data_IF_115257308920
#
_entry.id   IF_115257308920
#
_cell.length_a   1.000
_cell.length_b   1.000
_cell.length_c   1.000
_cell.angle_alpha   90.00
_cell.angle_beta   90.00
_cell.angle_gamma   90.00
#
_symmetry.space_group_name_H-M   'P 1'
#
loop_
_entity.id
_entity.type
_entity.pdbx_description
1 polymer ?
#
# COMPACT_ATOMS: atom_id res chain seq x y z
N UNK A 1 -14.91 -15.87 -60.75
CA UNK A 1 -15.64 -15.45 -60.37
C UNK A 1 -16.81 -17.26 -59.44
N UNK A 2 -16.52 -17.27 -58.46
CA UNK A 2 -17.40 -18.40 -57.49
C UNK A 2 -16.57 -19.67 -57.79
N UNK A 3 -16.14 -19.88 -56.36
CA UNK A 3 -16.36 -21.39 -55.39
C UNK A 3 -15.68 -21.62 -54.44
N UNK A 4 -15.05 -20.48 -54.07
CA UNK A 4 -14.01 -20.60 -52.97
C UNK A 4 -15.25 -20.28 -51.56
N UNK A 5 -15.74 -19.44 -51.58
CA UNK A 5 -16.39 -19.22 -49.97
C UNK A 5 -17.35 -19.95 -49.85
N UNK A 6 -17.67 -21.61 -50.17
CA UNK A 6 -18.29 -22.05 -50.03
C UNK A 6 -17.99 -23.46 -48.79
N UNK A 7 -16.68 -23.78 -48.41
CA UNK A 7 -16.33 -24.45 -47.63
C UNK A 7 -15.69 -24.12 -46.38
N UNK A 8 -15.52 -22.88 -46.07
CA UNK A 8 -15.39 -22.35 -45.27
C UNK A 8 -16.19 -21.94 -44.37
N UNK A 9 -17.43 -21.64 -44.55
CA UNK A 9 -18.73 -21.51 -43.70
C UNK A 9 -19.19 -22.35 -43.14
N UNK A 10 -19.35 -23.84 -43.72
CA UNK A 10 -19.72 -25.32 -42.99
C UNK A 10 -18.12 -25.73 -41.79
N UNK A 11 -17.11 -25.01 -42.26
CA UNK A 11 -15.98 -24.90 -40.57
C UNK A 11 -16.55 -24.54 -39.30
N UNK A 12 -16.70 -22.82 -39.92
CA UNK A 12 -17.05 -22.06 -38.46
C UNK A 12 -18.89 -22.52 -37.92
N UNK A 13 -19.59 -22.79 -38.96
CA UNK A 13 -20.77 -23.24 -37.66
C UNK A 13 -21.03 -24.35 -37.71
N UNK A 14 -19.47 -25.51 -37.52
CA UNK A 14 -19.50 -26.47 -36.83
C UNK A 14 -18.78 -26.61 -35.06
N UNK A 15 -17.85 -25.67 -35.13
CA UNK A 15 -16.87 -24.98 -34.24
C UNK A 15 -17.55 -24.16 -32.85
N UNK A 16 -19.25 -23.84 -33.82
CA UNK A 16 -20.13 -23.20 -32.38
C UNK A 16 -21.35 -23.65 -32.12
N UNK A 17 -21.47 -25.50 -32.85
CA UNK A 17 -22.26 -26.17 -32.42
C UNK A 17 -21.44 -27.37 -31.26
N UNK A 18 -20.32 -27.39 -31.53
CA UNK A 18 -19.39 -28.61 -30.63
C UNK A 18 -18.17 -27.65 -30.01
N UNK A 19 -18.57 -27.45 -28.83
CA UNK A 19 -17.88 -27.23 -27.57
C UNK A 19 -16.78 -27.72 -27.09
N UNK A 20 -15.59 -27.78 -28.24
CA UNK A 20 -14.84 -28.64 -28.04
C UNK A 20 -12.98 -28.13 -29.06
N UNK A 21 -12.22 -27.79 -27.63
CA UNK A 21 -11.24 -27.91 -28.19
C UNK A 21 -10.14 -28.78 -28.22
N UNK A 22 -9.27 -28.49 -29.40
CA UNK A 22 -8.40 -29.78 -29.51
C UNK A 22 -7.00 -30.09 -29.12
N UNK A 23 -6.95 -30.52 -28.33
CA UNK A 23 -5.74 -31.13 -27.54
C UNK A 23 -5.84 -30.83 -25.59
N UNK A 24 -6.15 -31.95 -24.97
CA UNK A 24 -6.35 -32.13 -23.65
C UNK A 24 -7.40 -33.58 -23.23
N UNK A 25 -6.05 -34.10 -21.92
CA UNK A 25 -6.54 -35.24 -21.61
C UNK A 25 -7.69 -35.16 -20.81
N UNK A 26 -8.44 -36.53 -21.09
CA UNK A 26 -9.31 -37.11 -20.37
C UNK A 26 -9.17 -37.18 -18.87
N UNK A 27 -9.46 -35.61 -17.88
CA UNK A 27 -9.41 -35.48 -16.86
C UNK A 27 -10.39 -36.68 -16.14
N UNK A 28 -9.92 -37.68 -15.43
CA UNK A 28 -10.51 -38.18 -14.78
C UNK A 28 -11.50 -37.53 -13.79
N UNK A 29 -13.14 -37.23 -13.59
CA UNK A 29 -13.76 -36.55 -12.92
C UNK A 29 -13.61 -37.38 -10.93
N UNK A 30 -13.52 -37.07 -10.24
CA UNK A 30 -13.11 -37.33 -8.87
C UNK A 30 -11.41 -36.51 -8.09
N UNK A 31 -10.89 -36.48 -8.91
CA UNK A 31 -9.37 -35.87 -7.94
C UNK A 31 -9.28 -34.93 -7.85
N UNK A 32 -9.72 -33.93 -8.15
CA UNK A 32 -10.01 -32.43 -7.25
C UNK A 32 -11.34 -32.28 -6.68
N UNK A 33 -11.49 -31.48 -5.18
CA UNK A 33 -12.28 -31.37 -4.61
C UNK A 33 -13.90 -30.76 -5.44
N UNK A 34 -14.77 -31.13 -4.81
CA UNK A 34 -16.00 -30.84 -5.63
C UNK A 34 -16.19 -29.26 -5.81
N UNK A 35 -16.79 -28.81 -7.21
CA UNK A 35 -16.98 -27.27 -7.52
C UNK A 35 -18.14 -27.02 -6.18
N UNK A 36 -16.84 -26.29 -4.79
CA UNK A 36 -17.74 -25.70 -4.20
C UNK A 36 -18.39 -24.44 -4.38
N UNK A 37 -19.19 -23.65 -4.00
CA UNK A 37 -19.63 -22.06 -4.39
C UNK A 37 -18.43 -21.40 -3.38
N UNK A 38 -17.94 -20.34 -3.67
CA UNK A 38 -17.12 -19.77 -3.01
C UNK A 38 -17.12 -19.53 -1.70
N UNK A 39 -16.66 -20.44 -0.88
CA UNK A 39 -16.41 -20.55 0.24
C UNK A 39 -17.23 -19.39 1.27
N UNK A 40 -17.83 -20.62 2.06
CA UNK A 40 -18.65 -19.81 3.47
C UNK A 40 -17.40 -19.67 4.45
N UNK A 41 -15.82 -20.65 3.68
CA UNK A 41 -14.83 -20.13 4.84
C UNK A 41 -14.53 -18.94 4.81
N UNK A 42 -14.84 -18.08 3.97
CA UNK A 42 -14.31 -16.77 3.46
C UNK A 42 -15.45 -15.65 4.44
N UNK A 43 -16.17 -15.59 4.97
CA UNK A 43 -17.08 -15.28 5.41
C UNK A 43 -17.10 -15.63 7.06
N UNK A 44 -16.61 -14.84 8.05
CA UNK A 44 -17.09 -14.77 9.15
C UNK A 44 -18.06 -15.03 9.72
N UNK A 45 -19.08 -16.01 9.51
CA UNK A 45 -20.56 -16.12 10.24
C UNK A 45 -20.79 -16.28 11.25
N UNK A 46 -19.71 -16.82 12.42
CA UNK A 46 -19.70 -16.53 13.78
C UNK A 46 -18.92 -15.40 14.36
N UNK A 47 -19.57 -13.82 14.47
CA UNK A 47 -18.72 -13.37 15.04
C UNK A 47 -18.98 -13.51 17.14
N UNK A 48 -19.46 -14.30 17.05
CA UNK A 48 -20.08 -14.48 18.68
C UNK A 48 -18.84 -15.52 19.31
N UNK A 49 -18.39 -16.11 18.50
CA UNK A 49 -17.33 -17.36 18.86
C UNK A 49 -16.09 -16.67 19.35
N UNK A 50 -15.29 -16.64 20.35
CA UNK A 50 -14.22 -15.94 20.86
C UNK A 50 -13.11 -16.36 19.92
N UNK A 51 -11.90 -16.17 19.18
CA UNK A 51 -10.89 -16.88 18.56
C UNK A 51 -10.10 -17.57 19.49
N UNK A 52 -10.31 -18.58 19.04
CA UNK A 52 -9.41 -19.80 19.60
C UNK A 52 -8.39 -20.49 19.25
N UNK A 53 -7.07 -20.76 19.90
CA UNK A 53 -5.83 -20.89 19.28
C UNK A 53 -6.13 -22.50 19.17
N UNK A 54 -5.78 -23.20 17.88
CA UNK A 54 -5.38 -24.10 17.66
C UNK A 54 -4.57 -25.05 18.40
N UNK A 55 -5.34 -26.01 19.56
CA UNK A 55 -4.47 -27.25 20.58
C UNK A 55 -4.36 -28.03 20.46
N UNK A 56 -3.28 -28.36 19.31
CA UNK A 56 -3.25 -29.95 18.55
C UNK A 56 -3.42 -30.89 19.63
N UNK A 57 -4.14 -32.00 19.69
CA UNK A 57 -4.16 -33.23 20.00
C UNK A 57 -2.81 -33.82 20.52
N UNK A 58 -2.79 -34.24 21.71
CA UNK A 58 -1.57 -35.03 22.31
C UNK A 58 -0.89 -35.98 21.16
N UNK A 59 -1.65 -36.77 20.54
CA UNK A 59 -1.58 -37.79 20.05
C UNK A 59 -0.74 -37.58 18.52
N UNK A 60 -0.13 -36.22 18.18
CA UNK A 60 0.75 -35.72 17.08
C UNK A 60 2.51 -36.04 17.53
N UNK A 61 2.76 -37.41 16.92
CA UNK A 61 4.06 -37.77 17.31
C UNK A 61 5.26 -36.92 16.84
N UNK A 62 6.06 -36.65 17.71
CA UNK A 62 6.76 -35.48 17.11
C UNK A 62 8.37 -35.95 15.93
N UNK A 63 8.03 -37.37 15.34
CA UNK A 63 8.86 -37.84 14.83
C UNK A 63 9.01 -37.13 13.08
N UNK A 64 7.84 -36.20 12.76
CA UNK A 64 7.84 -35.36 11.32
C UNK A 64 8.43 -33.81 11.13
N UNK A 65 9.03 -33.53 12.70
CA UNK A 65 9.18 -31.83 12.37
C UNK A 65 10.72 -32.10 12.70
N UNK A 66 11.78 -32.67 11.96
CA UNK A 66 13.08 -32.07 11.39
C UNK A 66 13.15 -31.05 11.89
N UNK A 67 13.63 -30.50 13.49
CA UNK A 67 13.65 -29.66 13.94
C UNK A 67 15.30 -28.90 13.70
N UNK A 68 16.11 -29.06 11.99
CA UNK A 68 17.01 -29.01 11.73
C UNK A 68 16.31 -27.79 10.23
N UNK A 69 14.92 -27.91 9.74
CA UNK A 69 14.17 -27.12 9.12
C UNK A 69 13.69 -26.43 9.28
N UNK A 70 13.71 -25.81 10.67
CA UNK A 70 12.98 -24.44 11.29
C UNK A 70 13.87 -22.93 11.65
N UNK A 71 15.26 -23.24 11.03
CA UNK A 71 15.43 -22.01 10.91
C UNK A 71 14.90 -21.20 9.71
N UNK A 72 14.04 -21.54 9.47
CA UNK A 72 13.34 -20.07 8.36
C UNK A 72 13.34 -19.22 9.19
N UNK A 73 14.00 -17.92 8.79
CA UNK A 73 13.56 -16.67 9.48
C UNK A 73 11.86 -15.93 8.79
N UNK A 74 12.04 -15.83 10.27
CA UNK A 74 10.57 -15.74 10.52
C UNK A 74 10.15 -14.14 9.95
N UNK A 75 11.28 -13.06 9.47
CA UNK A 75 11.18 -12.13 8.53
C UNK A 75 10.98 -12.54 7.43
N UNK A 76 10.93 -13.79 6.60
CA UNK A 76 10.80 -13.65 5.03
C UNK A 76 9.34 -14.21 4.75
N UNK A 77 8.41 -14.31 5.83
CA UNK A 77 6.58 -14.64 5.53
C UNK A 77 5.53 -13.27 5.28
N UNK A 78 6.63 -12.02 5.47
CA UNK A 78 5.68 -11.02 5.05
C UNK A 78 5.25 -11.71 3.04
N UNK A 79 3.87 -10.95 3.55
CA UNK A 79 3.17 -11.32 1.77
C UNK A 79 3.75 -10.84 1.00
N UNK A 80 4.47 -10.75 -0.20
CA UNK A 80 5.50 -10.40 -1.06
C UNK A 80 4.43 -9.64 -1.88
N UNK A 81 4.30 -8.07 -1.46
CA UNK A 81 3.62 -7.44 -2.40
C UNK A 81 4.26 -7.23 -3.55
N UNK A 82 4.85 -7.60 -4.59
CA UNK A 82 5.69 -7.80 -6.04
C UNK A 82 4.68 -5.91 -6.16
N UNK A 83 5.44 -5.36 -6.03
CA UNK A 83 5.71 -3.76 -6.27
C UNK A 83 5.29 -2.79 -5.43
N UNK A 84 5.05 -3.21 -3.99
CA UNK A 84 4.74 -2.23 -3.11
C UNK A 84 6.07 -2.32 -1.78
N UNK A 85 7.11 -0.97 -2.19
CA UNK A 85 8.23 -0.96 -1.00
C UNK A 85 7.68 -0.91 0.18
N UNK A 86 8.53 -1.81 1.30
CA UNK A 86 8.16 -1.81 2.87
C UNK A 86 7.50 -0.44 3.19
N UNK A 87 6.92 -0.24 4.38
CA UNK A 87 6.23 0.39 5.00
C UNK A 87 6.89 1.14 5.63
N UNK A 88 8.89 0.70 6.38
CA UNK A 88 9.65 1.59 6.28
C UNK A 88 10.12 2.54 5.53
N UNK A 89 9.87 1.98 4.38
CA UNK A 89 10.77 3.16 3.32
C UNK A 89 9.59 4.55 2.64
N UNK A 90 8.18 4.17 3.30
CA UNK A 90 7.60 5.32 2.87
C UNK A 90 6.95 5.99 4.09
N UNK A 91 6.55 7.18 4.16
CA UNK A 91 5.76 8.03 5.03
C UNK A 91 4.97 8.55 4.66
N UNK A 92 3.56 8.48 5.06
CA UNK A 92 2.41 9.56 4.61
C UNK A 92 2.25 10.87 5.73
N UNK A 93 2.60 11.73 4.78
CA UNK A 93 2.19 13.23 5.57
C UNK A 93 1.42 13.96 5.30
N UNK A 94 0.32 14.47 6.30
CA UNK A 94 -0.88 15.26 6.52
C UNK A 94 -0.48 16.31 6.12
N UNK A 95 -0.45 17.12 5.34
CA UNK A 95 -0.33 18.60 4.77
C UNK A 95 -1.27 19.65 4.56
N UNK A 96 -1.59 20.77 4.39
CA UNK A 96 -2.44 21.61 4.05
C UNK A 96 -1.83 23.15 4.14
N UNK A 97 -1.94 23.95 3.31
CA UNK A 97 -1.36 25.38 3.38
C UNK A 97 -2.55 26.33 4.65
N UNK A 98 -2.31 27.40 5.05
CA UNK A 98 -2.53 27.97 5.72
C UNK A 98 -4.01 28.43 5.77
N UNK A 99 -4.35 28.79 4.57
CA UNK A 99 -5.71 29.20 4.33
C UNK A 99 -6.86 28.44 3.65
N UNK A 100 -6.04 26.36 3.60
CA UNK A 100 -7.02 25.55 3.04
C UNK A 100 -7.06 24.84 4.60
N UNK A 101 -8.84 24.32 4.33
CA UNK A 101 -8.94 23.44 5.85
C UNK A 101 -9.06 21.94 5.31
N UNK A 102 -8.74 21.73 4.13
CA UNK A 102 -8.83 20.39 4.07
C UNK A 102 -7.12 19.55 3.87
N UNK A 103 -6.59 18.82 4.56
CA UNK A 103 -5.32 17.91 4.68
C UNK A 103 -5.58 17.10 3.47
N UNK A 104 -3.93 17.42 2.69
CA UNK A 104 -4.02 16.55 1.60
C UNK A 104 -2.82 15.36 2.05
N UNK A 105 -2.54 14.03 0.93
CA UNK A 105 -1.49 13.26 1.51
C UNK A 105 -0.32 13.96 1.02
N UNK A 106 0.83 13.66 1.22
CA UNK A 106 2.20 14.14 0.84
C UNK A 106 2.93 12.55 1.12
N UNK A 107 3.33 12.22 0.00
CA UNK A 107 3.89 10.50 -0.29
C UNK A 107 5.36 10.85 -0.04
N UNK A 108 5.74 10.00 0.96
CA UNK A 108 7.28 10.47 0.66
C UNK A 108 8.12 9.30 0.96
N UNK A 109 8.32 9.02 -0.52
CA UNK A 109 9.13 7.52 -1.08
C UNK A 109 10.26 7.79 -1.75
N UNK A 110 11.76 8.01 -1.37
CA UNK A 110 11.54 7.09 -0.23
C UNK A 110 11.68 7.60 1.41
N UNK A 111 11.19 7.42 2.32
CA UNK A 111 11.03 8.18 3.79
C UNK A 111 12.63 8.91 4.08
N UNK A 112 13.40 9.67 3.08
CA UNK A 112 14.41 10.58 3.23
C UNK A 112 14.23 11.87 2.76
N UNK A 113 14.78 12.65 2.73
CA UNK A 113 14.81 14.31 2.87
C UNK A 113 14.95 14.35 1.15
N UNK A 114 15.35 13.75 0.23
CA UNK A 114 15.73 13.23 -1.30
C UNK A 114 14.17 13.17 -1.81
N UNK A 115 13.64 12.28 -1.16
CA UNK A 115 12.03 12.05 -1.27
C UNK A 115 10.81 12.71 -0.93
N UNK A 116 11.31 13.42 0.27
CA UNK A 116 10.49 14.61 1.21
C UNK A 116 10.36 15.69 -0.22
N UNK A 117 11.84 16.27 -0.65
CA UNK A 117 12.31 17.27 -1.51
C UNK A 117 11.05 16.88 -2.87
N UNK A 118 11.35 15.65 -3.14
CA UNK A 118 10.33 15.18 -4.41
C UNK A 118 8.88 15.38 -4.28
N UNK A 119 8.58 14.68 -3.36
CA UNK A 119 7.35 15.39 -3.11
C UNK A 119 6.73 16.43 -3.01
N UNK A 120 7.20 17.55 -2.21
CA UNK A 120 6.91 18.34 -2.25
C UNK A 120 6.93 19.33 -3.20
N UNK A 121 8.37 19.23 -3.99
CA UNK A 121 8.29 19.67 -5.63
C UNK A 121 6.69 19.09 -6.79
N UNK A 122 6.86 18.06 -6.48
CA UNK A 122 5.90 17.43 -7.38
C UNK A 122 4.38 18.13 -6.78
N UNK A 123 4.02 18.28 -5.82
CA UNK A 123 2.77 18.63 -5.36
C UNK A 123 2.42 20.21 -5.23
N UNK A 124 3.58 20.96 -5.14
CA UNK A 124 3.36 22.65 -4.70
C UNK A 124 3.82 23.20 -5.95
N UNK A 125 4.95 22.27 -6.79
CA UNK A 125 4.93 23.33 -8.60
C UNK A 125 6.31 23.52 -8.13
N UNK A 126 7.25 23.13 -7.48
CA UNK A 126 9.01 23.07 -7.73
C UNK A 126 9.48 22.57 -8.57
N UNK A 127 10.91 22.92 -8.74
CA UNK A 127 11.80 21.99 -8.97
C UNK A 127 12.61 21.20 -8.02
N UNK A 128 12.51 19.63 -7.94
CA UNK A 128 13.03 19.37 -7.30
C UNK A 128 14.40 19.12 -6.99
N UNK A 129 15.04 19.97 -7.74
CA UNK A 129 16.82 19.77 -8.06
C UNK A 129 17.13 21.44 -7.35
N UNK A 130 15.72 21.89 -7.46
CA UNK A 130 16.29 23.84 -6.72
C UNK A 130 15.76 23.91 -5.69
N UNK A 131 15.91 22.61 -4.53
CA UNK A 131 14.73 22.51 -3.26
C UNK A 131 16.04 23.29 -2.57
N UNK A 132 16.03 24.21 -2.32
CA UNK A 132 16.73 25.20 -1.19
C UNK A 132 17.30 24.68 0.26
N UNK A 133 15.88 24.27 0.71
CA UNK A 133 15.89 23.23 1.89
C UNK A 133 14.25 22.78 2.59
N UNK A 134 14.30 22.24 3.62
CA UNK A 134 13.32 21.70 3.73
C UNK A 134 13.29 22.21 5.80
N UNK A 135 12.42 22.34 6.15
CA UNK A 135 12.33 23.19 7.46
C UNK A 135 11.41 22.83 8.55
N UNK A 136 11.54 22.44 9.74
CA UNK A 136 10.24 22.14 10.84
C UNK A 136 10.49 22.95 11.83
N UNK A 137 9.05 23.88 11.82
CA UNK A 137 8.72 24.55 12.89
C UNK A 137 7.36 24.30 13.75
N UNK A 138 7.68 24.04 15.16
CA UNK A 138 7.69 23.01 16.29
C UNK A 138 6.94 24.49 17.13
N UNK A 139 5.69 23.82 17.79
CA UNK A 139 4.75 24.59 18.38
C UNK A 139 5.34 26.15 19.36
N UNK A 140 6.74 25.75 19.74
CA UNK A 140 6.96 27.15 20.94
C UNK A 140 8.02 27.83 19.72
N UNK A 141 7.75 27.65 18.06
CA UNK A 141 8.22 28.77 17.29
C UNK A 141 9.96 28.55 16.92
N UNK A 142 10.13 27.66 17.08
CA UNK A 142 11.52 27.01 16.66
C UNK A 142 11.49 26.51 15.39
N UNK A 143 12.14 27.30 14.55
CA UNK A 143 12.33 26.55 13.10
C UNK A 143 13.68 25.90 13.10
N UNK A 144 13.69 25.05 12.67
CA UNK A 144 14.86 23.89 12.60
C UNK A 144 15.26 23.59 10.85
N UNK A 145 16.33 23.28 10.16
CA UNK A 145 16.19 22.38 8.50
C UNK A 145 16.08 21.18 8.92
N UNK A 146 15.45 20.46 8.19
CA UNK A 146 15.23 18.89 8.54
C UNK A 146 16.43 17.98 7.81
N UNK A 147 16.76 17.09 7.95
CA UNK A 147 17.67 16.03 7.83
C UNK A 147 16.90 14.61 7.73
N UNK A 148 17.87 13.88 7.58
CA UNK A 148 17.36 12.47 7.29
C UNK A 148 17.15 12.00 8.19
N UNK A 149 17.83 12.08 9.27
CA UNK A 149 17.47 11.31 10.84
C UNK A 149 15.87 11.89 11.37
N UNK A 150 16.16 13.29 11.44
CA UNK A 150 14.82 14.25 12.01
C UNK A 150 13.57 13.03 10.71
N UNK A 151 13.45 13.20 9.72
CA UNK A 151 12.96 12.59 8.88
C UNK A 151 12.20 11.51 9.51
N UNK A 152 13.28 10.38 10.19
CA UNK A 152 12.50 9.14 10.94
C UNK A 152 12.08 8.96 11.89
N UNK A 153 11.87 10.19 12.42
CA UNK A 153 11.10 10.43 13.51
C UNK A 153 9.60 10.72 13.48
N UNK A 154 9.21 10.90 12.33
CA UNK A 154 7.75 11.64 11.97
C UNK A 154 6.90 9.96 11.23
N UNK A 155 5.90 10.09 12.01
CA UNK A 155 4.89 8.95 12.26
C UNK A 155 3.77 8.78 10.92
N UNK A 156 3.33 8.32 10.08
CA UNK A 156 1.90 8.11 9.26
C UNK A 156 1.24 9.39 9.62
N UNK A 157 1.18 9.40 8.83
CA UNK A 157 -0.81 10.94 9.59
C UNK A 157 0.12 11.81 10.32
N UNK A 158 1.15 12.35 10.20
CA UNK A 158 1.34 13.16 10.54
C UNK A 158 0.99 14.25 10.54
N UNK A 159 0.39 15.42 10.54
CA UNK A 159 -0.08 16.63 10.28
C UNK A 159 0.36 18.11 10.28
N UNK A 160 0.72 18.48 9.47
CA UNK A 160 1.23 19.65 9.57
C UNK A 160 0.56 21.06 8.76
N UNK A 161 0.63 21.97 8.99
CA UNK A 161 0.56 23.39 7.69
C UNK A 161 1.64 23.72 6.94
N UNK A 162 2.02 23.27 5.58
CA UNK A 162 2.74 23.58 5.18
C UNK A 162 3.30 25.27 3.96
N UNK A 163 4.11 25.99 4.43
CA UNK A 163 4.59 26.93 3.97
C UNK A 163 5.45 26.78 2.78
N UNK A 164 5.44 26.99 1.25
CA UNK A 164 6.38 26.92 0.79
C UNK A 164 6.33 28.24 -0.21
N UNK A 165 7.72 28.82 -0.13
CA UNK A 165 8.47 29.70 -0.81
C UNK A 165 9.36 29.44 -2.12
N UNK A 166 8.85 30.15 -3.07
CA UNK A 166 10.11 30.00 -4.43
C UNK A 166 10.64 31.69 -3.98
N UNK A 167 11.89 31.39 -4.44
CA UNK A 167 13.09 32.61 -4.78
C UNK A 167 12.63 33.10 -6.24
N UNK A 168 13.20 34.12 -6.83
CA UNK A 168 13.12 34.46 -7.97
C UNK A 168 13.90 33.81 -8.92
N UNK A 169 14.97 33.32 -8.17
CA UNK A 169 16.21 31.61 -8.84
C UNK A 169 15.01 31.36 -9.28
N UNK A 170 13.97 30.74 -8.64
CA UNK A 170 13.65 29.19 -8.99
C UNK A 170 13.72 28.43 -8.16
N UNK A 171 14.49 29.07 -7.09
CA UNK A 171 14.82 28.08 -5.72
C UNK A 171 13.77 27.87 -4.59
N UNK A 172 13.47 27.03 -4.21
CA UNK A 172 11.84 26.93 -3.14
C UNK A 172 12.43 26.32 -1.89
N UNK A 173 12.33 26.97 -1.04
CA UNK A 173 11.89 26.14 0.30
C UNK A 173 11.04 25.93 0.59
N UNK A 174 10.70 25.02 1.85
CA UNK A 174 9.15 24.49 2.35
C UNK A 174 9.57 24.47 3.92
N UNK A 175 8.39 24.75 4.82
CA UNK A 175 8.71 25.06 6.44
C UNK A 175 7.32 24.05 6.23
N UNK A 176 7.88 22.70 6.94
CA UNK A 176 6.55 22.04 7.80
C UNK A 176 6.71 22.09 9.36
N UNK A 177 4.86 23.03 9.27
CA UNK A 177 4.78 23.63 11.08
C UNK A 177 4.04 23.14 11.60
N UNK A 178 4.57 22.39 12.51
CA UNK A 178 3.33 21.92 13.69
C UNK A 178 2.38 22.47 13.91
N UNK A 179 0.77 21.82 14.46
CA UNK A 179 -0.27 22.22 14.76
C UNK A 179 0.07 21.75 16.05
N UNK A 180 0.22 22.57 17.40
CA UNK A 180 -0.40 21.76 18.55
C UNK A 180 -1.69 21.23 18.85
N UNK A 181 -1.96 19.83 19.05
CA UNK A 181 -3.30 19.11 19.22
C UNK A 181 -4.10 20.37 19.55
N UNK A 182 -4.92 20.34 18.98
CA UNK A 182 -6.56 21.09 19.24
C UNK A 182 -7.23 20.14 20.76
N UNK A 183 -7.14 20.85 21.94
CA UNK A 183 -7.49 20.21 22.93
C UNK A 183 -9.42 19.90 22.79
N UNK A 184 -9.61 18.98 22.70
CA UNK A 184 -11.11 18.19 21.92
C UNK A 184 -12.02 19.02 23.10
N UNK A 185 -11.87 19.39 24.79
CA UNK A 185 -12.08 20.08 25.38
C UNK A 185 -12.98 21.91 25.21
N UNK A 186 -12.06 22.36 23.77
CA UNK A 186 -12.75 23.77 23.68
C UNK A 186 -14.27 23.55 23.11
N UNK A 187 -14.71 22.56 22.84
CA UNK A 187 -16.01 22.39 21.86
C UNK A 187 -17.46 22.21 23.01
N UNK A 188 -17.05 22.36 24.51
CA UNK A 188 -17.59 21.53 25.49
C UNK A 188 -18.26 22.92 26.10
N UNK A 189 -18.00 24.50 25.52
CA UNK A 189 -19.02 25.83 26.22
C UNK A 189 -18.90 26.52 25.74
N UNK A 190 -20.33 26.25 25.10
CA UNK A 190 -21.07 27.42 23.93
C UNK A 190 -22.57 26.56 24.19
#
# INVERSE_FOLDING_TARGET
MLHENRRDEKRRQQEYTAGALPGGRKKSDGEYHDQCERSEFYHMRELDKPAALFIAPEEFEPRYVDSTSLSFDMSEIEPIPTKRPRTSERIMLYVRKRDEQIYQPLHVVPASLSGLALAIANKFGADPDKMSGVYKRCAKGITVKVDDEMLRLYCNEDTFIIDVEHATDGSTAATLIEVAPTNPNSYSNS
#
